data_IF_008737788315
#
_entry.id   IF_008737788315
#
_cell.length_a   1.000
_cell.length_b   1.000
_cell.length_c   1.000
_cell.angle_alpha   90.00
_cell.angle_beta   90.00
_cell.angle_gamma   90.00
#
_symmetry.space_group_name_H-M   'P 1'
#
loop_
_entity.id
_entity.type
_entity.pdbx_description
1 polymer ?
#
# COMPACT_ATOMS: atom_id res chain seq x y z
N UNK A 1 4.10 10.69 -0.66
CA UNK A 1 3.20 10.24 -0.27
C UNK A 1 2.93 8.34 -0.04
N UNK A 2 4.25 7.85 -0.76
CA UNK A 2 3.84 6.39 -0.56
C UNK A 2 4.38 5.86 1.17
N UNK A 3 4.84 6.76 1.62
CA UNK A 3 4.98 6.53 2.80
C UNK A 3 4.08 6.32 4.07
N UNK A 4 2.86 7.43 3.74
CA UNK A 4 2.08 8.01 4.58
C UNK A 4 0.92 6.85 4.02
N UNK A 5 0.48 6.52 2.80
CA UNK A 5 -0.23 5.02 2.71
C UNK A 5 0.13 3.98 2.93
N UNK A 6 1.54 3.59 3.27
CA UNK A 6 1.48 2.37 4.05
C UNK A 6 1.05 2.43 5.19
N UNK A 7 1.27 3.48 6.05
CA UNK A 7 0.97 3.78 7.29
C UNK A 7 -0.70 3.44 7.37
N UNK A 8 -1.57 4.23 6.70
CA UNK A 8 -3.07 4.12 6.29
C UNK A 8 -3.53 2.73 6.04
N UNK A 9 -3.33 2.12 4.97
CA UNK A 9 -3.26 0.58 4.64
C UNK A 9 -2.61 -0.22 6.18
N UNK A 10 -1.67 -0.50 6.58
CA UNK A 10 -1.74 -0.98 8.15
C UNK A 10 -2.50 -1.05 9.11
N UNK A 11 -3.04 0.72 9.05
CA UNK A 11 -4.42 1.36 10.15
C UNK A 11 -5.71 0.23 9.48
N UNK A 12 -5.98 0.10 8.57
CA UNK A 12 -6.47 -0.82 7.65
C UNK A 12 -6.72 -2.58 7.95
N UNK A 13 -5.92 -2.78 8.31
CA UNK A 13 -5.01 -3.73 8.22
C UNK A 13 -4.75 -4.67 7.49
N UNK A 14 -3.88 -4.10 6.62
CA UNK A 14 -3.12 -4.30 5.29
C UNK A 14 -1.68 -4.12 5.44
N UNK A 15 -0.78 -4.85 5.56
CA UNK A 15 0.72 -4.45 6.07
C UNK A 15 1.24 -4.23 4.40
N UNK A 16 1.77 -3.03 4.10
CA UNK A 16 2.56 -2.60 3.29
C UNK A 16 4.07 -1.98 3.30
N UNK A 17 4.93 -2.31 2.92
CA UNK A 17 5.91 -1.24 3.08
C UNK A 17 5.92 -0.17 1.83
N UNK A 18 6.32 1.03 2.17
CA UNK A 18 6.66 2.45 1.29
C UNK A 18 7.84 2.46 1.50
N UNK A 19 8.79 2.27 0.42
CA UNK A 19 10.39 2.96 -0.01
C UNK A 19 10.28 4.51 -0.44
N UNK A 20 11.08 5.27 0.33
CA UNK A 20 11.50 6.66 -0.25
C UNK A 20 12.94 6.85 -0.23
N UNK A 21 13.66 7.90 -0.59
CA UNK A 21 14.78 8.37 -0.46
C UNK A 21 15.62 7.73 0.95
N UNK A 22 16.60 7.29 0.95
CA UNK A 22 17.77 7.13 -0.09
C UNK A 22 17.67 5.32 -1.14
N UNK A 23 16.38 4.93 -0.36
CA UNK A 23 16.73 3.34 -1.18
C UNK A 23 15.94 3.56 -2.48
N UNK A 24 15.18 4.80 -2.85
CA UNK A 24 14.98 4.80 -3.73
C UNK A 24 15.04 6.65 -4.24
N UNK A 25 15.58 6.64 -5.74
CA UNK A 25 15.55 7.91 -5.91
C UNK A 25 15.03 9.06 -5.24
N UNK A 26 15.09 10.12 -5.90
CA UNK A 26 13.96 11.19 -5.58
C UNK A 26 12.78 11.33 -6.30
N UNK A 27 11.57 11.64 -5.60
CA UNK A 27 10.45 11.79 -6.79
C UNK A 27 9.96 10.04 -7.43
N UNK A 28 10.65 9.09 -6.77
CA UNK A 28 10.02 7.80 -6.91
C UNK A 28 9.57 6.90 -5.80
N UNK A 29 9.37 7.67 -4.85
CA UNK A 29 8.70 6.64 -3.37
C UNK A 29 7.60 5.78 -3.79
N UNK A 30 6.98 4.83 -3.46
CA UNK A 30 6.48 3.76 -3.82
C UNK A 30 6.34 2.62 -2.77
N UNK A 31 5.25 2.19 -3.19
CA UNK A 31 4.83 1.56 -2.24
C UNK A 31 4.91 -0.41 -2.95
N UNK A 32 5.60 -1.11 -2.17
CA UNK A 32 5.78 -3.01 -2.75
C UNK A 32 4.77 -3.42 -1.81
N UNK A 33 4.29 -4.51 -2.49
CA UNK A 33 3.18 -5.39 -2.34
C UNK A 33 4.05 -6.72 -2.52
N UNK A 34 3.91 -7.77 -1.17
CA UNK A 34 4.69 -9.02 -1.26
C UNK A 34 3.43 -9.85 -0.70
N UNK A 35 3.30 -10.67 -2.30
CA UNK A 35 2.39 -11.66 -2.65
C UNK A 35 2.74 -13.16 -2.20
N UNK A 36 1.80 -13.63 -1.60
CA UNK A 36 2.04 -15.15 -1.18
C UNK A 36 1.10 -15.93 -1.75
N UNK A 37 1.13 -17.26 -2.29
CA UNK A 37 0.17 -18.29 -2.71
C UNK A 37 -0.66 -19.15 -1.77
N UNK A 38 -0.44 -18.34 -0.49
CA UNK A 38 -1.14 -18.64 0.58
C UNK A 38 -2.36 -17.48 0.45
N UNK A 39 -2.26 -16.40 0.01
CA UNK A 39 -3.50 -15.10 0.08
C UNK A 39 -4.64 -16.47 -0.93
N UNK A 40 -5.73 -15.71 -0.14
CA UNK A 40 -7.03 -16.43 -1.03
C UNK A 40 -7.98 -15.24 -1.70
N UNK A 41 -8.48 -15.42 -2.24
CA UNK A 41 -9.37 -15.09 -2.98
C UNK A 41 -10.33 -13.34 -1.95
N UNK A 42 -10.54 -13.45 -1.08
CA UNK A 42 -11.11 -13.02 -0.24
C UNK A 42 -9.87 -11.90 0.52
N UNK A 43 -8.83 -12.52 0.85
CA UNK A 43 -7.40 -11.63 1.40
C UNK A 43 -7.33 -10.33 0.38
N UNK A 44 -7.17 -10.82 -1.04
CA UNK A 44 -7.03 -10.01 -2.27
C UNK A 44 -8.28 -9.01 -2.32
N UNK A 45 -9.29 -9.23 -2.13
CA UNK A 45 -10.35 -8.44 -2.87
C UNK A 45 -10.27 -7.35 -1.15
N UNK A 46 -10.04 -8.16 -0.40
CA UNK A 46 -10.00 -7.11 1.32
C UNK A 46 -8.77 -6.12 1.04
N UNK A 47 -7.88 -6.56 0.70
CA UNK A 47 -6.48 -5.35 0.23
C UNK A 47 -7.32 -4.46 -0.70
N UNK A 48 -7.12 -5.35 -1.96
CA UNK A 48 -8.12 -3.98 -2.60
C UNK A 48 -8.93 -2.60 -2.25
N UNK A 49 -9.42 -3.25 -1.39
CA UNK A 49 -10.58 -2.47 -1.19
C UNK A 49 -10.02 -1.62 -0.23
N UNK A 50 -9.53 -1.84 0.89
CA UNK A 50 -8.55 -1.14 1.59
C UNK A 50 -7.69 -0.06 0.33
N UNK A 51 -7.20 -0.39 -0.42
CA UNK A 51 -6.29 0.46 -1.39
C UNK A 51 -7.00 1.42 -1.71
N UNK A 52 -8.47 0.91 -1.99
CA UNK A 52 -8.68 2.47 -3.07
C UNK A 52 -9.50 3.54 -1.94
N UNK A 53 -10.08 2.92 -0.66
CA UNK A 53 -9.99 3.76 0.33
C UNK A 53 -9.19 4.56 0.79
N UNK A 54 -7.72 3.89 1.35
CA UNK A 54 -6.61 4.91 1.43
C UNK A 54 -6.80 5.79 0.19
N UNK A 55 -6.29 5.51 -0.76
CA UNK A 55 -6.10 5.82 -2.33
C UNK A 55 -6.82 7.47 -2.38
N UNK A 56 -8.19 6.78 -2.04
CA UNK A 56 -8.69 8.26 -2.51
C UNK A 56 -8.93 9.22 -1.34
N UNK A 57 -8.54 8.64 -0.35
CA UNK A 57 -8.36 9.80 0.87
C UNK A 57 -6.98 10.36 0.62
N UNK A 58 -6.66 10.27 0.18
CA UNK A 58 -5.03 10.88 -0.43
C UNK A 58 -4.81 11.29 -1.74
N UNK A 59 -6.01 11.61 -2.54
CA UNK A 59 -6.71 12.07 -3.50
C UNK A 59 -5.50 11.20 -5.19
N UNK A 60 -5.82 10.13 -5.00
CA UNK A 60 -4.66 9.39 -5.50
C UNK A 60 -5.27 8.51 -6.78
N UNK A 61 -6.68 8.29 -6.38
CA UNK A 61 -7.30 7.34 -6.96
C UNK A 61 -8.74 8.47 -7.26
#
# INVERSE_FOLDING_TARGET
KAIRMSELLLDEGVFVTGFGYPVVPQGHARIRCQLSAAHTRDDLDFALAAFKRVGTKLGLA
#
